data_IF_264908115774
#
_entry.id   IF_264908115774
#
_cell.length_a   1.000
_cell.length_b   1.000
_cell.length_c   1.000
_cell.angle_alpha   90.00
_cell.angle_beta   90.00
_cell.angle_gamma   90.00
#
_symmetry.space_group_name_H-M   'P 1'
#
loop_
_entity.id
_entity.type
_entity.pdbx_description
1 polymer ?
#
# COMPACT_ATOMS: atom_id res chain seq x y z
N UNK A 1 -13.87 32.48 -13.25
CA UNK A 1 -14.92 32.39 -12.80
C UNK A 1 -15.75 31.04 -12.77
N UNK A 2 -16.43 30.54 -13.56
CA UNK A 2 -17.69 29.81 -14.11
C UNK A 2 -16.97 28.00 -13.53
N UNK A 3 -15.61 28.19 -14.36
CA UNK A 3 -14.68 26.74 -14.67
C UNK A 3 -14.39 26.20 -13.23
N UNK A 4 -13.87 27.54 -12.59
CA UNK A 4 -13.14 27.21 -11.18
C UNK A 4 -14.49 26.76 -10.21
N UNK A 5 -15.94 27.15 -10.05
CA UNK A 5 -16.85 26.88 -9.63
C UNK A 5 -17.39 25.53 -9.88
N UNK A 6 -17.33 24.68 -11.40
CA UNK A 6 -17.61 23.64 -11.75
C UNK A 6 -16.81 22.62 -11.08
N UNK A 7 -15.21 23.01 -11.26
CA UNK A 7 -14.42 22.15 -10.64
C UNK A 7 -14.45 21.51 -9.13
N UNK A 8 -15.09 23.28 -8.24
CA UNK A 8 -15.20 22.68 -6.83
C UNK A 8 -16.22 21.83 -6.60
N UNK A 9 -17.43 22.46 -7.45
CA UNK A 9 -18.71 21.23 -7.33
C UNK A 9 -18.37 19.55 -7.60
N UNK A 10 -18.22 19.70 -8.49
CA UNK A 10 -17.23 17.89 -8.74
C UNK A 10 -16.45 17.22 -7.86
N UNK A 11 -15.18 18.04 -6.97
CA UNK A 11 -14.70 17.48 -6.18
C UNK A 11 -15.28 17.45 -4.45
N UNK A 12 -16.21 18.46 -4.51
CA UNK A 12 -17.13 18.12 -3.45
C UNK A 12 -18.21 17.35 -3.34
N UNK A 13 -19.12 17.10 -4.66
CA UNK A 13 -19.87 16.28 -4.86
C UNK A 13 -19.16 14.52 -4.99
N UNK A 14 -18.10 14.30 -5.39
CA UNK A 14 -17.01 13.03 -5.46
C UNK A 14 -16.71 12.87 -3.99
N UNK A 15 -16.42 13.54 -2.97
CA UNK A 15 -16.30 13.44 -1.76
C UNK A 15 -16.98 12.96 -1.25
N UNK A 16 -18.27 13.71 -1.25
CA UNK A 16 -20.15 12.89 -0.80
C UNK A 16 -20.54 11.38 -0.97
N UNK A 17 -19.87 11.16 -2.47
CA UNK A 17 -20.28 10.21 -3.20
C UNK A 17 -19.37 9.13 -2.85
N UNK A 18 -18.14 9.18 -2.41
CA UNK A 18 -17.34 8.15 -1.61
C UNK A 18 -17.49 7.83 -0.15
N UNK A 19 -18.75 8.70 0.43
CA UNK A 19 -18.65 8.74 1.49
C UNK A 19 -17.71 9.42 2.71
N UNK A 20 -16.71 10.27 2.21
CA UNK A 20 -15.52 11.05 2.44
C UNK A 20 -16.47 12.17 3.49
N UNK A 21 -17.42 11.97 4.26
CA UNK A 21 -18.52 13.01 4.30
C UNK A 21 -17.51 14.59 5.41
N UNK A 22 -16.89 13.85 6.22
CA UNK A 22 -16.04 14.46 6.86
C UNK A 22 -15.44 15.50 6.20
N UNK A 23 -14.44 15.10 5.34
CA UNK A 23 -13.52 15.87 4.24
C UNK A 23 -14.86 16.63 3.09
N UNK A 24 -15.27 16.23 2.81
CA UNK A 24 -16.37 17.11 2.21
C UNK A 24 -17.05 18.28 2.87
N UNK A 25 -17.40 17.76 4.21
CA UNK A 25 -17.56 18.90 5.05
C UNK A 25 -16.92 19.94 5.26
N UNK A 26 -15.67 19.74 5.76
CA UNK A 26 -13.95 20.60 5.74
C UNK A 26 -13.93 21.58 4.49
N UNK A 27 -14.29 20.56 3.34
CA UNK A 27 -13.74 21.32 1.55
C UNK A 27 -15.38 22.44 1.62
N UNK A 28 -16.22 22.06 1.81
CA UNK A 28 -17.38 22.57 1.75
C UNK A 28 -17.57 23.87 2.35
N UNK A 29 -16.88 23.73 3.74
CA UNK A 29 -16.74 24.67 4.71
C UNK A 29 -15.63 25.80 4.08
N UNK A 30 -14.64 25.37 4.04
CA UNK A 30 -13.05 26.23 3.09
C UNK A 30 -13.94 26.84 1.65
N UNK A 31 -15.11 26.58 0.85
CA UNK A 31 -15.41 26.78 -0.51
C UNK A 31 -16.53 27.79 -0.24
N UNK A 32 -17.16 27.84 0.89
CA UNK A 32 -18.41 28.08 1.15
C UNK A 32 -17.82 29.79 1.52
N UNK A 33 -16.72 30.05 1.90
CA UNK A 33 -16.19 31.35 2.07
C UNK A 33 -16.51 32.23 0.95
N UNK A 34 -16.93 31.48 -0.43
CA UNK A 34 -17.00 32.34 -1.53
C UNK A 34 -17.94 31.46 -2.04
N UNK A 35 -18.76 30.42 -1.91
CA UNK A 35 -20.05 30.26 -2.45
C UNK A 35 -21.25 29.66 -1.47
N UNK A 36 -22.35 29.46 -2.03
CA UNK A 36 -23.52 28.69 -1.38
C UNK A 36 -23.30 27.40 -1.48
N UNK A 37 -22.91 26.42 -0.47
CA UNK A 37 -22.79 24.83 -0.73
C UNK A 37 -23.45 23.94 0.09
N UNK A 38 -23.50 23.17 -0.06
CA UNK A 38 -24.19 21.73 1.28
C UNK A 38 -23.61 21.76 2.89
N UNK A 39 -22.89 22.18 2.86
CA UNK A 39 -21.86 22.08 4.23
C UNK A 39 -23.35 22.12 5.18
N UNK A 40 -24.64 22.53 5.75
CA UNK A 40 -24.99 22.33 6.95
C UNK A 40 -25.95 20.64 6.40
N UNK A 41 -26.35 20.42 5.42
CA UNK A 41 -26.64 18.90 5.30
C UNK A 41 -25.92 18.13 5.79
N UNK A 42 -24.57 18.19 5.51
CA UNK A 42 -23.45 17.64 5.34
C UNK A 42 -23.33 17.41 6.98
N UNK A 43 -22.97 18.35 7.57
CA UNK A 43 -23.02 18.82 9.19
C UNK A 43 -24.09 17.74 9.98
N UNK A 44 -25.01 17.77 9.72
CA UNK A 44 -26.43 17.29 10.14
C UNK A 44 -25.73 15.54 10.15
N UNK A 45 -25.75 15.42 8.64
CA UNK A 45 -25.11 13.75 8.62
C UNK A 45 -24.09 13.34 9.70
N UNK A 46 -23.24 13.97 9.55
CA UNK A 46 -22.15 14.01 10.40
C UNK A 46 -22.55 13.65 12.05
N UNK A 47 -23.20 13.96 12.21
CA UNK A 47 -24.06 14.37 13.80
C UNK A 47 -24.63 13.07 13.79
N UNK A 48 -25.25 12.58 12.99
CA UNK A 48 -26.27 11.57 13.07
C UNK A 48 -25.13 9.83 12.73
N UNK A 49 -24.44 10.62 11.98
CA UNK A 49 -23.14 9.26 12.00
C UNK A 49 -22.54 8.94 13.67
N UNK A 50 -22.22 10.08 14.03
CA UNK A 50 -21.67 9.99 15.16
C UNK A 50 -22.31 9.53 16.33
N UNK A 51 -23.96 10.12 16.15
CA UNK A 51 -25.11 9.65 17.31
C UNK A 51 -25.31 8.11 17.14
N UNK A 52 -24.96 7.74 15.41
CA UNK A 52 -25.34 5.97 15.79
C UNK A 52 -24.03 5.12 15.72
N UNK A 53 -22.81 5.50 15.72
CA UNK A 53 -21.27 5.39 16.04
C UNK A 53 -21.34 5.16 17.44
N UNK A 54 -21.99 5.77 17.98
CA UNK A 54 -22.04 6.30 19.84
C UNK A 54 -22.21 4.73 20.68
N UNK A 55 -22.62 3.43 19.83
CA UNK A 55 -23.33 2.63 20.74
C UNK A 55 -21.86 1.20 20.69
N UNK A 56 -21.32 2.13 19.62
CA UNK A 56 -19.99 1.37 19.04
C UNK A 56 -18.78 1.22 19.99
N UNK A 57 -18.95 2.17 20.50
CA UNK A 57 -17.75 2.19 21.75
C UNK A 57 -15.98 2.21 20.94
N UNK A 58 -15.58 1.97 21.66
CA UNK A 58 -13.84 2.34 21.40
C UNK A 58 -13.36 3.23 21.61
N UNK A 59 -11.67 3.57 20.85
CA UNK A 59 -10.98 4.74 21.54
C UNK A 59 -11.60 6.14 20.94
N UNK A 60 -11.19 7.18 21.37
CA UNK A 60 -11.38 8.59 20.72
C UNK A 60 -10.72 8.21 19.57
N UNK A 61 -9.66 7.91 18.76
CA UNK A 61 -9.14 7.53 17.72
C UNK A 61 -9.83 6.68 16.73
N UNK A 62 -10.75 5.42 17.29
CA UNK A 62 -11.76 4.43 16.28
C UNK A 62 -12.68 5.38 16.22
N UNK A 63 -13.18 6.23 17.20
CA UNK A 63 -14.29 7.19 16.95
C UNK A 63 -14.30 8.08 15.58
N UNK A 64 -13.27 8.52 15.73
CA UNK A 64 -12.77 9.60 14.54
C UNK A 64 -12.59 9.03 13.31
N UNK A 65 -11.88 7.94 13.37
CA UNK A 65 -11.51 7.08 11.93
C UNK A 65 -13.18 6.83 11.22
N UNK A 66 -13.93 6.23 12.22
CA UNK A 66 -15.49 5.80 12.10
C UNK A 66 -16.03 6.94 10.71
N UNK A 67 -15.78 8.30 11.74
CA UNK A 67 -16.64 9.63 10.78
C UNK A 67 -15.66 9.95 9.38
N UNK A 68 -14.71 9.45 9.38
CA UNK A 68 -13.84 10.09 8.25
C UNK A 68 -13.44 8.82 7.46
N UNK A 69 -13.51 7.85 7.60
CA UNK A 69 -13.39 6.96 6.19
C UNK A 69 -14.49 6.79 5.69
N UNK A 70 -14.26 7.29 4.15
CA UNK A 70 -14.87 6.88 3.26
C UNK A 70 -14.77 5.85 2.50
N UNK A 71 -15.23 5.20 1.84
CA UNK A 71 -15.60 3.45 1.03
C UNK A 71 -15.47 3.63 -0.45
N UNK A 72 -14.97 3.05 -1.27
CA UNK A 72 -15.44 2.93 -2.63
C UNK A 72 -15.01 1.35 -2.92
N UNK A 73 -15.55 1.11 -3.89
CA UNK A 73 -15.57 -0.27 -4.29
C UNK A 73 -14.78 -0.31 -5.51
N UNK A 74 -13.52 -1.57 -5.78
CA UNK A 74 -12.64 -1.62 -6.42
C UNK A 74 -13.51 -1.86 -7.45
N UNK A 75 -12.69 -1.33 -8.64
CA UNK A 75 -13.24 -1.37 -10.00
C UNK A 75 -12.30 -2.00 -10.93
N UNK A 76 -12.24 -2.73 -12.36
CA UNK A 76 -11.65 -2.71 -13.29
C UNK A 76 -11.65 -1.46 -14.40
N UNK A 77 -11.28 -0.78 -14.69
CA UNK A 77 -10.63 0.62 -15.29
C UNK A 77 -11.34 0.36 -16.32
N UNK A 78 -11.88 1.27 -17.18
CA UNK A 78 -12.25 0.22 -18.77
C UNK A 78 -10.87 0.69 -19.96
N UNK A 79 -9.88 1.45 -19.32
CA UNK A 79 -9.02 2.34 -20.28
C UNK A 79 -7.43 1.17 -19.82
N UNK A 80 -7.92 0.51 -19.21
CA UNK A 80 -6.65 -0.11 -18.08
C UNK A 80 -6.40 -1.29 -19.11
N UNK A 81 -4.72 -1.55 -19.38
CA UNK A 81 -4.33 -2.01 -20.42
C UNK A 81 -4.36 -3.66 -20.01
N UNK A 82 -4.33 -4.62 -20.85
CA UNK A 82 -4.87 -5.83 -20.35
C UNK A 82 -3.70 -6.38 -20.08
N UNK A 83 -2.29 -6.25 -20.12
CA UNK A 83 -1.40 -6.57 -19.09
C UNK A 83 -1.75 -6.42 -18.03
N UNK A 84 -2.28 -5.30 -17.31
CA UNK A 84 -2.50 -4.54 -15.65
C UNK A 84 -3.53 -5.54 -14.97
N UNK A 85 -4.38 -6.47 -15.65
CA UNK A 85 -5.42 -6.80 -15.02
C UNK A 85 -4.80 -8.35 -14.31
N UNK A 86 -4.13 -8.89 -15.18
CA UNK A 86 -4.02 -10.52 -14.61
C UNK A 86 -2.33 -10.27 -14.59
N UNK A 87 -2.01 -11.75 -14.10
CA UNK A 87 -1.02 -11.48 -13.54
C UNK A 87 -0.29 -12.37 -15.35
N UNK A 88 1.16 -12.04 -16.00
CA UNK A 88 1.49 -12.48 -16.96
C UNK A 88 2.02 -13.91 -16.83
N UNK A 89 2.29 -14.92 -17.95
CA UNK A 89 3.22 -15.66 -17.63
C UNK A 89 5.10 -15.60 -17.16
N UNK A 90 5.48 -14.36 -17.91
CA UNK A 90 6.53 -13.94 -17.69
C UNK A 90 6.74 -13.63 -16.08
N UNK A 91 6.04 -13.02 -15.42
CA UNK A 91 6.13 -12.83 -14.07
C UNK A 91 6.25 -13.80 -13.70
N UNK A 92 5.23 -15.02 -13.21
CA UNK A 92 5.05 -16.12 -13.22
C UNK A 92 6.21 -17.11 -13.24
N UNK A 93 7.08 -16.79 -13.81
CA UNK A 93 8.11 -17.61 -14.43
C UNK A 93 9.47 -16.80 -13.39
N UNK A 94 9.24 -15.48 -13.51
CA UNK A 94 9.87 -15.10 -12.47
C UNK A 94 10.23 -15.18 -11.09
N UNK A 95 8.72 -15.64 -10.55
CA UNK A 95 8.80 -15.43 -9.29
C UNK A 95 9.09 -17.22 -9.42
N UNK A 96 8.94 -18.00 -10.16
CA UNK A 96 9.12 -19.50 -10.17
C UNK A 96 11.15 -19.44 -10.24
N UNK A 97 11.42 -18.40 -10.88
CA UNK A 97 13.00 -18.70 -11.11
C UNK A 97 13.67 -18.14 -9.47
N UNK A 98 13.00 -16.61 -8.73
CA UNK A 98 12.79 -16.68 -7.47
C UNK A 98 13.29 -17.28 -6.60
N UNK A 99 11.84 -18.76 -6.93
CA UNK A 99 11.93 -19.65 -5.68
C UNK A 99 13.08 -20.49 -5.83
N UNK A 100 13.24 -21.14 -6.53
CA UNK A 100 14.32 -21.77 -7.35
C UNK A 100 15.48 -21.35 -6.54
N UNK A 101 16.51 -20.38 -6.52
CA UNK A 101 17.19 -19.87 -6.00
C UNK A 101 16.92 -18.96 -4.58
N UNK A 102 16.10 -19.84 -3.79
CA UNK A 102 15.70 -19.41 -2.39
C UNK A 102 16.31 -20.30 -1.38
N UNK A 103 16.27 -21.47 -1.72
CA UNK A 103 16.29 -22.96 -1.14
C UNK A 103 16.64 -24.13 -2.06
N UNK A 104 18.08 -24.39 -1.53
CA UNK A 104 18.74 -25.89 -1.97
C UNK A 104 18.21 -27.03 -1.54
N UNK A 105 17.82 -28.28 -2.15
CA UNK A 105 16.62 -28.17 -2.70
C UNK A 105 15.58 -27.11 -3.11
N UNK A 106 15.17 -26.97 -4.23
CA UNK A 106 13.98 -26.36 -4.38
C UNK A 106 12.66 -26.93 -3.86
N UNK A 107 12.13 -26.35 -2.56
CA UNK A 107 10.99 -27.03 -2.15
C UNK A 107 9.61 -26.57 -2.78
N UNK A 108 9.50 -25.32 -2.96
CA UNK A 108 8.44 -24.94 -4.02
C UNK A 108 8.39 -23.88 -4.67
N UNK A 109 6.71 -24.19 -5.65
CA UNK A 109 7.04 -23.28 -7.07
C UNK A 109 5.69 -22.63 -7.09
N UNK A 110 5.62 -21.24 -8.00
CA UNK A 110 4.22 -21.29 -8.09
C UNK A 110 3.34 -21.82 -9.04
N UNK A 111 2.12 -22.17 -9.22
CA UNK A 111 1.55 -22.35 -9.83
C UNK A 111 0.09 -22.18 -9.95
N UNK A 112 -0.74 -22.55 -10.91
CA UNK A 112 -2.00 -22.36 -10.82
C UNK A 112 -3.09 -22.91 -9.60
N UNK A 113 -3.73 -22.56 -9.22
CA UNK A 113 -4.47 -22.98 -8.39
C UNK A 113 -5.53 -23.84 -8.66
N UNK A 114 -5.84 -25.33 -7.59
CA UNK A 114 -6.30 -25.77 -7.90
C UNK A 114 -7.68 -26.25 -7.17
N UNK A 115 -7.76 -25.07 -5.95
CA UNK A 115 -8.96 -24.82 -5.66
C UNK A 115 -10.12 -24.44 -6.38
N UNK A 116 -9.65 -23.25 -7.21
CA UNK A 116 -10.86 -22.54 -8.27
C UNK A 116 -10.51 -22.83 -9.60
N UNK A 117 -12.06 -22.85 -10.27
CA UNK A 117 -11.65 -22.54 -12.00
C UNK A 117 -11.10 -21.20 -12.57
N UNK A 118 -10.85 -20.39 -11.64
CA UNK A 118 -10.81 -18.83 -12.01
C UNK A 118 -8.81 -19.00 -12.63
N UNK A 119 -8.80 -18.80 -13.88
CA UNK A 119 -6.78 -18.50 -14.53
C UNK A 119 -6.17 -17.66 -13.86
N UNK A 120 -6.63 -16.89 -13.35
CA UNK A 120 -5.92 -15.51 -12.58
C UNK A 120 -5.47 -15.86 -11.48
N UNK A 121 -6.15 -17.36 -10.52
CA UNK A 121 -5.78 -17.10 -9.18
C UNK A 121 -4.32 -18.24 -9.05
N UNK A 122 -3.65 -18.04 -8.76
CA UNK A 122 -1.79 -18.58 -8.22
C UNK A 122 -1.88 -18.98 -6.72
N UNK A 123 -1.22 -20.21 -6.59
CA UNK A 123 -1.09 -21.10 -5.00
C UNK A 123 0.40 -21.72 -5.06
N UNK A 124 1.13 -21.64 -4.20
CA UNK A 124 2.25 -22.62 -4.01
C UNK A 124 2.43 -23.53 -3.56
N UNK A 125 2.69 -24.77 -4.42
CA UNK A 125 2.40 -26.01 -5.01
C UNK A 125 4.33 -26.53 -4.05
N UNK A 126 4.34 -27.82 -3.64
CA UNK A 126 5.12 -28.21 -3.01
C UNK A 126 6.28 -28.92 -3.97
N UNK A 127 7.46 -28.94 -4.68
CA UNK A 127 8.42 -29.34 -5.64
C UNK A 127 8.80 -31.24 -5.18
N UNK A 128 8.49 -31.10 -3.70
CA UNK A 128 9.07 -32.19 -3.31
C UNK A 128 8.27 -32.58 -1.41
N UNK A 129 8.88 -33.19 -1.15
CA UNK A 129 8.18 -33.39 -0.10
C UNK A 129 8.77 -32.98 1.48
N UNK A 130 8.35 -32.25 2.47
CA UNK A 130 8.43 -31.30 3.11
C UNK A 130 8.73 -31.83 4.47
N UNK A 131 9.68 -31.80 5.48
CA UNK A 131 10.07 -32.59 6.55
C UNK A 131 9.62 -31.55 7.51
N UNK A 132 8.72 -31.55 8.37
CA UNK A 132 8.13 -31.08 9.72
C UNK A 132 9.44 -30.36 10.52
N UNK A 133 9.27 -29.16 10.74
CA UNK A 133 10.21 -27.92 11.24
C UNK A 133 11.25 -27.59 10.08
N UNK A 134 11.41 -27.94 8.48
CA UNK A 134 12.02 -27.88 7.43
C UNK A 134 12.05 -26.27 7.37
N UNK A 135 12.79 -25.51 6.85
CA UNK A 135 12.70 -24.26 6.17
C UNK A 135 12.61 -23.84 4.85
N UNK A 136 11.29 -23.67 4.55
CA UNK A 136 11.23 -23.53 2.73
C UNK A 136 11.60 -22.91 2.16
N UNK A 137 11.29 -21.60 2.67
CA UNK A 137 11.22 -20.24 1.90
C UNK A 137 11.33 -19.23 2.71
N UNK A 138 12.73 -17.98 2.25
CA UNK A 138 13.28 -16.99 2.87
C UNK A 138 12.56 -15.68 1.92
N UNK A 139 11.96 -14.98 2.82
CA UNK A 139 11.33 -13.92 1.80
C UNK A 139 11.55 -12.75 2.45
N UNK A 140 12.75 -11.83 2.12
CA UNK A 140 12.95 -10.38 1.86
C UNK A 140 12.63 -9.63 1.60
N UNK A 141 11.70 -8.78 2.43
CA UNK A 141 11.26 -7.69 1.51
C UNK A 141 11.64 -6.32 1.31
N UNK A 142 11.31 -5.53 0.29
CA UNK A 142 11.53 -4.60 0.16
C UNK A 142 10.41 -3.24 0.87
N UNK A 143 9.67 -3.78 1.75
CA UNK A 143 8.29 -3.39 1.93
C UNK A 143 7.30 -3.21 3.01
N UNK A 144 8.49 -4.06 4.13
CA UNK A 144 8.34 -3.92 5.39
C UNK A 144 8.49 -2.54 6.03
N UNK A 145 7.45 -2.15 6.90
CA UNK A 145 7.64 -0.93 7.67
C UNK A 145 6.74 -1.14 8.54
N UNK A 146 7.48 -0.51 9.67
CA UNK A 146 6.36 -0.19 11.55
C UNK A 146 6.76 0.80 12.17
N UNK A 147 5.47 0.54 12.91
CA UNK A 147 5.26 1.85 13.91
C UNK A 147 5.65 2.36 14.53
N UNK A 148 6.86 1.47 15.47
CA UNK A 148 7.81 1.75 16.69
C UNK A 148 9.25 1.67 15.72
N UNK A 149 9.91 2.61 15.61
CA UNK A 149 11.55 3.03 14.66
C UNK A 149 11.89 3.08 15.68
N UNK A 150 12.97 2.00 16.13
CA UNK A 150 14.07 2.45 17.68
C UNK A 150 14.89 3.27 16.89
N UNK A 151 16.25 3.87 17.75
CA UNK A 151 17.62 4.82 17.29
C UNK A 151 18.33 3.72 17.01
N UNK A 152 18.50 1.97 17.46
CA UNK A 152 19.30 1.01 16.83
C UNK A 152 18.52 0.01 15.56
N UNK A 153 17.89 0.97 15.13
CA UNK A 153 16.95 -0.57 13.81
C UNK A 153 17.95 0.02 12.92
N UNK A 154 17.69 -1.49 11.55
CA UNK A 154 17.81 -1.45 10.51
C UNK A 154 16.90 -0.49 9.41
N UNK A 155 17.11 0.37 8.49
CA UNK A 155 16.50 1.21 7.39
C UNK A 155 15.76 0.76 6.61
N UNK A 156 15.86 -0.62 6.48
CA UNK A 156 15.31 -1.82 5.69
C UNK A 156 14.26 -2.72 6.20
N UNK A 157 15.03 -3.11 7.37
CA UNK A 157 13.51 -4.53 7.64
C UNK A 157 13.74 -4.02 9.61
N UNK A 158 13.68 -2.74 9.70
CA UNK A 158 13.48 -2.79 11.03
C UNK A 158 13.77 -3.52 12.24
N UNK A 159 14.61 -4.44 12.23
CA UNK A 159 15.18 -5.61 12.92
C UNK A 159 16.93 -4.63 13.64
N UNK A 160 17.12 -5.39 14.75
CA UNK A 160 18.00 -4.90 15.60
C UNK A 160 19.12 -4.48 15.17
N UNK A 161 19.99 -3.83 15.16
CA UNK A 161 21.17 -3.25 14.31
C UNK A 161 22.51 -4.35 15.52
N UNK A 162 22.78 -4.73 14.48
CA UNK A 162 24.53 -5.55 15.44
C UNK A 162 25.19 -5.05 15.78
N UNK A 163 26.69 -5.19 16.29
CA UNK A 163 27.59 -4.41 16.80
C UNK A 163 28.91 -4.23 15.57
N UNK A 164 28.26 -4.51 14.48
CA UNK A 164 29.15 -4.19 12.83
C UNK A 164 28.07 -4.40 12.02
N UNK A 165 27.27 -3.00 12.09
CA UNK A 165 26.52 -2.60 11.33
C UNK A 165 27.14 -2.21 9.61
N UNK A 166 26.50 -3.09 8.55
CA UNK A 166 26.73 -2.56 7.14
C UNK A 166 26.13 -0.89 7.33
N UNK A 167 26.89 -0.18 6.92
CA UNK A 167 26.62 1.60 6.52
C UNK A 167 26.52 1.85 4.94
N UNK A 168 25.20 2.76 4.76
CA UNK A 168 25.10 3.30 3.29
C UNK A 168 26.27 4.57 3.43
N UNK A 169 27.03 4.74 2.05
CA UNK A 169 28.41 5.75 1.36
C UNK A 169 27.56 6.92 1.33
N UNK A 170 26.71 6.90 1.22
CA UNK A 170 25.78 8.24 0.57
C UNK A 170 24.94 9.21 2.06
N UNK A 171 24.33 8.17 2.76
CA UNK A 171 23.98 8.86 3.83
C UNK A 171 24.01 8.11 5.13
N UNK A 172 23.13 8.91 6.41
CA UNK A 172 23.37 7.94 7.75
C UNK A 172 22.37 6.88 7.38
N UNK A 173 22.04 6.25 6.95
CA UNK A 173 21.20 4.98 6.61
C UNK A 173 22.69 3.68 7.58
N UNK A 174 21.94 2.80 8.41
CA UNK A 174 22.20 2.08 9.07
C UNK A 174 21.48 0.05 8.62
N UNK A 175 22.56 -0.52 8.36
CA UNK A 175 21.28 -2.20 8.35
C UNK A 175 22.13 -3.06 8.98
N UNK A 176 21.36 -4.33 9.50
CA UNK A 176 21.66 -5.03 10.07
C UNK A 176 22.69 -6.11 9.17
N UNK A 177 22.40 -5.90 7.87
CA UNK A 177 23.29 -6.81 7.25
C UNK A 177 23.50 -6.14 5.61
N UNK A 178 24.84 -7.14 4.84
CA UNK A 178 24.86 -6.37 3.91
C UNK A 178 24.39 -6.79 2.61
N UNK A 179 23.04 -8.02 2.94
CA UNK A 179 21.78 -8.56 2.60
C UNK A 179 20.93 -6.65 2.37
N UNK A 180 20.52 -6.57 3.53
CA UNK A 180 19.68 -5.22 4.00
C UNK A 180 20.25 -4.42 3.49
N UNK A 181 20.86 -3.64 3.08
CA UNK A 181 22.27 -2.86 2.65
C UNK A 181 22.12 -2.66 0.65
N UNK A 182 22.01 -3.96 0.06
CA UNK A 182 22.11 -4.30 -1.01
C UNK A 182 20.83 -4.13 -1.47
N UNK A 183 19.88 -4.80 -0.88
CA UNK A 183 18.41 -5.11 -1.02
C UNK A 183 17.97 -3.32 -1.15
N UNK A 184 17.82 -2.81 -0.16
CA UNK A 184 17.62 -1.17 0.25
C UNK A 184 18.49 -0.52 -1.03
N UNK A 185 19.70 -0.35 -1.15
CA UNK A 185 20.39 0.29 -2.10
C UNK A 185 19.79 -0.34 -3.89
N UNK A 186 19.62 -1.57 -4.47
CA UNK A 186 19.07 -1.53 -5.28
C UNK A 186 17.71 -1.78 -5.64
N UNK A 187 16.94 -1.08 -4.79
CA UNK A 187 15.35 -0.84 -4.97
C UNK A 187 14.75 0.14 -4.76
N UNK A 188 14.92 0.78 -3.80
CA UNK A 188 14.04 2.18 -3.25
C UNK A 188 15.53 3.15 -2.92
N UNK A 189 16.37 2.64 -2.49
CA UNK A 189 16.83 3.87 -1.39
C UNK A 189 17.55 4.98 -2.39
N UNK A 190 17.96 4.94 -3.35
CA UNK A 190 18.38 6.32 -4.47
C UNK A 190 17.03 7.09 -4.54
N UNK A 191 15.85 6.28 -4.51
CA UNK A 191 15.30 7.97 -4.78
C UNK A 191 14.45 7.90 -3.87
N UNK A 192 15.05 7.35 -2.27
CA UNK A 192 14.85 8.17 -1.25
C UNK A 192 16.06 9.19 -0.38
N UNK A 193 17.05 8.59 -1.13
CA UNK A 193 17.72 9.31 0.12
C UNK A 193 18.41 10.76 -0.52
N UNK A 194 18.25 11.31 0.73
CA UNK A 194 18.13 12.96 0.64
C UNK A 194 17.02 13.80 0.96
N UNK A 195 15.62 12.82 0.51
CA UNK A 195 14.52 13.69 1.17
C UNK A 195 13.99 13.40 2.64
N UNK A 196 13.09 14.45 2.72
CA UNK A 196 12.41 14.00 4.12
C UNK A 196 11.42 13.82 4.53
N UNK A 197 10.65 12.33 4.46
CA UNK A 197 9.40 11.89 4.93
C UNK A 197 8.65 11.63 6.05
N UNK A 198 9.05 12.56 7.06
CA UNK A 198 9.01 12.64 8.41
C UNK A 198 7.50 13.06 8.89
N UNK A 199 6.80 13.62 7.75
CA UNK A 199 5.47 13.93 7.53
C UNK A 199 4.29 13.08 7.19
N UNK A 200 5.23 12.05 6.37
CA UNK A 200 4.49 10.61 6.23
C UNK A 200 4.48 9.46 7.49
N UNK A 201 5.44 9.81 8.12
CA UNK A 201 5.74 8.50 9.10
C UNK A 201 5.20 9.08 10.50
N UNK A 202 5.12 10.57 10.86
CA UNK A 202 4.49 10.79 12.23
C UNK A 202 3.05 10.31 12.51
N UNK A 203 2.24 10.27 11.53
CA UNK A 203 1.04 9.58 12.10
C UNK A 203 0.37 8.13 11.85
N UNK A 204 2.23 7.43 11.32
CA UNK A 204 2.38 6.22 11.94
C UNK A 204 3.17 5.65 13.37
N UNK A 205 3.70 6.69 14.33
CA UNK A 205 4.47 6.02 14.86
C UNK A 205 3.72 6.07 16.08
N UNK A 206 4.03 5.28 16.93
CA UNK A 206 3.33 4.49 18.21
C UNK A 206 2.14 3.86 18.07
N UNK A 207 1.87 3.29 17.51
CA UNK A 207 0.22 3.19 16.69
C UNK A 207 -0.33 1.85 17.83
N UNK A 208 -1.28 1.25 18.25
CA UNK A 208 -1.63 0.53 19.27
C UNK A 208 -2.61 -0.45 18.73
N UNK A 209 -3.62 0.46 18.41
CA UNK A 209 -5.08 -0.02 17.86
C UNK A 209 -5.27 -0.36 16.73
N UNK A 210 -4.62 0.72 15.28
CA UNK A 210 -4.73 0.13 13.83
C UNK A 210 -3.29 0.27 13.20
N UNK A 211 -3.49 -0.32 11.77
CA UNK A 211 -2.65 -0.23 11.04
C UNK A 211 -2.69 0.74 9.50
N UNK A 212 -4.08 0.90 9.81
CA UNK A 212 -4.50 1.27 8.45
C UNK A 212 -2.92 2.97 8.31
N UNK A 213 -2.76 3.69 9.21
CA UNK A 213 -1.71 4.99 8.84
C UNK A 213 -0.40 4.30 8.67
N UNK A 214 -0.09 2.53 8.44
CA UNK A 214 0.72 1.97 7.88
C UNK A 214 1.00 1.74 6.27
N UNK A 215 -0.25 1.84 5.52
CA UNK A 215 -0.31 2.00 4.64
C UNK A 215 -0.13 2.82 3.34
N UNK A 216 0.14 4.03 3.77
CA UNK A 216 1.02 5.31 3.06
C UNK A 216 2.48 5.04 2.72
N UNK A 217 2.73 4.41 4.22
CA UNK A 217 4.58 3.72 3.98
C UNK A 217 4.79 2.96 3.09
N UNK A 218 4.17 1.49 3.12
CA UNK A 218 3.78 0.45 2.27
C UNK A 218 4.18 1.30 0.56
N UNK A 219 2.88 2.30 0.25
CA UNK A 219 2.89 3.17 -1.30
C UNK A 219 4.12 4.17 -1.52
N UNK A 220 4.40 4.76 -0.37
CA UNK A 220 6.16 5.38 -0.62
C UNK A 220 7.35 4.37 -0.70
N UNK A 221 7.64 3.06 -0.24
CA UNK A 221 8.29 2.33 -0.56
C UNK A 221 8.44 1.55 -2.17
N UNK A 222 6.87 1.26 -2.63
CA UNK A 222 6.55 0.70 -4.00
C UNK A 222 7.12 1.75 -4.54
N UNK A 223 6.29 3.15 -5.04
CA UNK A 223 6.62 4.50 -5.41
C UNK A 223 8.23 5.15 -5.70
N UNK A 224 8.77 4.61 -4.45
CA UNK A 224 10.28 5.00 -4.89
C UNK A 224 10.56 3.58 -5.28
N UNK A 225 10.48 2.59 -5.53
CA UNK A 225 11.03 1.46 -6.56
C UNK A 225 10.52 1.94 -7.68
N UNK A 226 9.60 2.20 -7.91
CA UNK A 226 9.28 2.18 -9.47
C UNK A 226 9.95 3.05 -10.13
N UNK A 227 10.06 4.79 -9.39
CA UNK A 227 10.88 6.09 -9.63
C UNK A 227 12.52 5.43 -9.72
N UNK A 228 12.93 4.76 -8.92
CA UNK A 228 14.62 4.22 -9.10
C UNK A 228 14.75 3.61 -10.34
N UNK A 229 13.99 2.67 -10.89
CA UNK A 229 13.96 1.75 -12.00
C UNK A 229 13.70 2.41 -13.30
N UNK A 230 12.71 3.49 -12.71
CA UNK A 230 12.41 4.20 -14.28
C UNK A 230 10.78 4.90 -14.16
N UNK A 231 11.22 6.42 -14.47
CA UNK A 231 9.71 6.74 -14.44
C UNK A 231 8.96 7.13 -15.61
N UNK A 232 9.75 6.27 -16.80
CA UNK A 232 8.98 6.48 -17.98
C UNK A 232 8.08 4.63 -18.46
N UNK A 233 8.35 4.10 -17.66
CA UNK A 233 7.39 2.92 -17.41
C UNK A 233 6.12 2.72 -16.47
N UNK A 234 5.12 2.06 -16.94
CA UNK A 234 4.14 2.14 -15.93
C UNK A 234 4.56 1.42 -14.52
N UNK A 235 4.55 1.93 -13.65
CA UNK A 235 4.41 1.43 -12.06
C UNK A 235 4.02 -0.07 -12.07
N UNK A 236 2.54 -0.19 -12.76
CA UNK A 236 1.61 -1.84 -12.47
C UNK A 236 2.89 -2.74 -13.66
N UNK A 237 3.48 -2.29 -14.74
CA UNK A 237 4.73 -3.44 -15.28
C UNK A 237 6.07 -3.71 -14.26
N UNK A 238 5.82 -3.00 -13.05
CA UNK A 238 7.07 -3.33 -12.26
C UNK A 238 7.10 -4.90 -10.99
N UNK A 239 8.19 -5.34 -11.38
CA UNK A 239 7.81 -6.90 -11.24
C UNK A 239 7.49 -7.00 -9.87
N UNK A 240 7.37 -5.92 -8.65
CA UNK A 240 6.64 -5.89 -7.06
C UNK A 240 5.52 -5.79 -7.20
N UNK A 241 5.08 -4.87 -8.27
CA UNK A 241 3.26 -4.95 -8.38
C UNK A 241 3.24 -5.78 -9.08
N UNK A 242 3.25 -5.98 -10.46
CA UNK A 242 2.68 -6.74 -11.46
C UNK A 242 2.24 -8.33 -10.84
N UNK A 243 3.04 -8.84 -10.27
CA UNK A 243 3.05 -10.18 -8.93
C UNK A 243 1.80 -10.00 -8.49
N UNK A 244 1.51 -8.89 -7.85
CA UNK A 244 0.83 -8.97 -6.43
C UNK A 244 -1.08 -9.11 -7.15
N UNK A 245 -1.79 -9.81 -6.30
CA UNK A 245 -3.03 -10.09 -6.72
C UNK A 245 -3.61 -9.03 -6.92
N UNK A 246 -4.68 -8.59 -8.09
CA UNK A 246 -5.62 -7.80 -8.19
C UNK A 246 -6.41 -8.03 -7.50
N UNK A 247 -7.43 -6.41 -6.78
CA UNK A 247 -9.10 -7.24 -6.28
C UNK A 247 -10.10 -6.61 -6.86
N UNK A 248 -9.40 -6.44 -8.65
CA UNK A 248 -10.07 -6.07 -9.37
C UNK A 248 -11.56 -6.72 -9.94
N UNK A 249 -13.06 -6.83 -9.85
CA UNK A 249 -14.30 -7.57 -10.19
C UNK A 249 -14.84 -8.24 -8.88
N UNK A 250 -14.12 -8.32 -7.90
CA UNK A 250 -14.33 -8.84 -6.07
C UNK A 250 -15.75 -7.47 -5.68
N UNK A 251 -16.00 -6.35 -6.33
CA UNK A 251 -16.97 -5.70 -5.47
C UNK A 251 -16.42 -4.89 -4.33
N UNK A 252 -15.71 -5.48 -3.91
CA UNK A 252 -14.94 -5.23 -2.68
C UNK A 252 -14.94 -4.09 -2.22
N UNK A 253 -15.66 -3.25 -1.43
CA UNK A 253 -15.38 -2.21 -0.13
C UNK A 253 -14.30 -2.15 0.31
N UNK A 254 -13.20 -1.02 0.02
CA UNK A 254 -11.95 -0.61 0.38
C UNK A 254 -12.26 0.53 1.16
N UNK A 255 -11.41 0.84 1.97
CA UNK A 255 -11.78 2.08 3.12
C UNK A 255 -10.82 3.19 1.84
N UNK A 256 -11.53 4.52 2.04
CA UNK A 256 -10.93 5.28 1.02
C UNK A 256 -11.40 6.79 1.99
N UNK A 257 -10.01 7.22 1.96
CA UNK A 257 -10.35 8.77 2.42
C UNK A 257 -9.31 9.90 1.37
N UNK A 258 -9.89 10.89 1.24
CA UNK A 258 -9.06 11.97 -0.39
C UNK A 258 -7.44 12.45 0.31
N UNK A 259 -7.67 12.07 1.35
CA UNK A 259 -6.08 12.87 2.46
C UNK A 259 -4.83 11.20 1.80
N UNK A 260 -5.49 10.35 2.19
CA UNK A 260 -4.63 9.12 2.37
C UNK A 260 -4.64 8.14 0.49
N UNK A 261 -5.84 8.41 0.10
CA UNK A 261 -5.65 7.60 -1.49
C UNK A 261 -5.65 8.61 -2.18
N UNK A 262 -5.67 9.51 -2.62
CA UNK A 262 -5.26 10.94 -3.32
C UNK A 262 -4.56 11.34 -3.39
N UNK A 263 -4.23 12.41 -2.20
CA UNK A 263 -3.68 13.80 -1.79
C UNK A 263 -1.81 13.23 -1.48
N UNK A 264 -2.18 12.15 -0.83
CA UNK A 264 -0.90 11.32 0.05
C UNK A 264 0.41 10.96 -1.18
N UNK A 265 -0.36 10.03 -2.16
CA UNK A 265 0.32 9.22 -3.35
C UNK A 265 0.97 10.65 -4.66
N UNK A 266 0.61 11.49 -4.37
CA UNK A 266 0.56 12.72 -5.09
C UNK A 266 1.73 13.73 -4.44
N UNK A 267 1.70 13.99 -3.38
CA UNK A 267 2.34 14.49 -2.53
C UNK A 267 3.83 13.47 -2.29
N UNK A 268 3.84 12.64 -2.43
CA UNK A 268 4.87 11.21 -2.36
C UNK A 268 5.55 11.44 -3.82
N UNK A 269 5.03 11.81 -5.06
CA UNK A 269 5.60 11.23 -6.25
C UNK A 269 5.97 13.26 -6.33
N UNK A 270 5.76 14.35 -5.71
CA UNK A 270 6.31 15.68 -6.12
C UNK A 270 7.54 15.26 -5.54
N UNK A 271 7.34 15.16 -4.06
CA UNK A 271 8.74 15.17 -3.47
C UNK A 271 9.64 13.98 -4.29
N UNK A 272 9.27 12.88 -4.48
CA UNK A 272 10.39 12.07 -5.87
C UNK A 272 10.73 13.24 -7.03
N UNK A 273 10.28 14.39 -7.49
CA UNK A 273 10.18 14.77 -8.43
C UNK A 273 9.53 13.98 -9.74
N UNK A 274 8.42 13.88 -9.43
CA UNK A 274 7.42 12.95 -10.47
C UNK A 274 6.56 14.31 -10.67
N UNK A 275 6.34 15.09 -11.72
CA UNK A 275 4.89 15.47 -11.78
C UNK A 275 3.70 14.57 -12.63
N UNK A 276 2.90 14.28 -11.80
CA UNK A 276 1.83 13.54 -11.83
C UNK A 276 0.71 14.24 -13.00
N UNK A 277 1.22 15.35 -13.63
CA UNK A 277 0.13 16.36 -14.34
C UNK A 277 0.64 15.82 -16.24
N UNK A 278 2.14 15.99 -16.06
CA UNK A 278 2.88 15.69 -17.14
C UNK A 278 2.96 14.20 -17.52
N UNK A 279 3.35 13.30 -16.44
CA UNK A 279 3.37 11.59 -16.61
C UNK A 279 2.75 11.23 -16.33
N UNK A 280 1.75 10.38 -17.03
CA UNK A 280 0.77 9.49 -17.85
C UNK A 280 1.10 8.34 -16.76
N UNK A 281 2.39 7.42 -16.92
CA UNK A 281 2.19 6.97 -16.00
C UNK A 281 2.08 6.54 -14.66
N UNK A 282 1.66 7.89 -13.54
CA UNK A 282 1.66 7.53 -12.25
C UNK A 282 -0.07 8.57 -12.61
N UNK A 283 -0.90 8.45 -13.52
CA UNK A 283 -1.72 8.77 -13.20
C UNK A 283 -3.08 8.22 -11.84
N UNK A 284 -4.10 9.37 -11.13
CA UNK A 284 -4.60 8.53 -10.01
C UNK A 284 -5.15 7.01 -10.33
N UNK A 285 -5.67 6.59 -11.68
CA UNK A 285 -5.95 5.27 -11.37
C UNK A 285 -4.68 4.16 -11.47
N UNK A 286 -3.53 4.38 -12.02
CA UNK A 286 -2.88 3.85 -11.54
C UNK A 286 -2.55 3.62 -10.23
N UNK A 287 -2.29 4.88 -9.23
CA UNK A 287 -2.34 5.17 -7.88
C UNK A 287 -2.91 4.15 -7.33
N UNK A 288 -4.53 4.40 -7.70
CA UNK A 288 -5.48 3.57 -6.94
C UNK A 288 -5.50 2.21 -7.30
N UNK A 289 -5.18 1.27 -8.26
CA UNK A 289 -4.74 -0.10 -8.92
C UNK A 289 -3.55 -0.61 -7.68
N UNK A 290 -2.27 0.54 -7.63
CA UNK A 290 -1.29 0.15 -7.23
C UNK A 290 -2.11 -0.23 -5.61
N UNK A 291 -3.02 0.99 -4.90
CA UNK A 291 -3.17 0.82 -3.41
C UNK A 291 -4.42 -0.45 -3.34
N UNK A 292 -5.05 -0.60 -3.67
CA UNK A 292 -5.68 -1.94 -3.93
C UNK A 292 -4.98 -3.27 -3.73
N UNK A 293 -4.20 -3.19 -4.64
CA UNK A 293 -3.18 -4.31 -4.84
C UNK A 293 -2.27 -4.44 -3.51
N UNK A 294 -1.75 -3.42 -2.80
CA UNK A 294 -1.19 -3.67 -1.43
C UNK A 294 -2.30 -3.69 -0.29
N UNK A 295 -3.18 -3.25 -0.78
CA UNK A 295 -4.59 -3.34 0.56
C UNK A 295 -4.51 -5.16 -0.01
N UNK A 296 -5.06 -5.79 -0.82
CA UNK A 296 -5.52 -6.91 -1.09
C UNK A 296 -3.80 -7.97 -0.48
N UNK A 297 -2.90 -7.87 -0.67
CA UNK A 297 -1.35 -8.47 -1.07
C UNK A 297 -0.64 -8.33 0.49
N UNK A 298 -1.14 -7.12 0.96
CA UNK A 298 -0.07 -6.87 2.49
C UNK A 298 -0.77 -7.71 3.72
N UNK A 299 0.66 -7.84 4.63
CA UNK A 299 0.78 -8.49 5.61
C UNK A 299 0.89 -8.20 7.02
N UNK A 300 0.02 -7.54 7.90
CA UNK A 300 0.02 -6.74 8.98
C UNK A 300 -0.34 -7.53 9.87
N UNK A 301 0.33 -7.64 11.05
CA UNK A 301 0.45 -7.79 12.37
C UNK A 301 1.18 -7.08 13.59
N UNK A 302 0.70 -7.33 14.97
CA UNK A 302 1.16 -6.64 16.17
C UNK A 302 2.55 -7.35 16.18
N UNK A 303 3.37 -6.80 16.79
CA UNK A 303 4.85 -7.16 17.39
C UNK A 303 5.08 -6.51 18.55
N UNK A 304 5.80 -6.71 19.28
CA UNK A 304 5.91 -6.48 20.87
C UNK A 304 6.94 -5.46 21.02
N UNK A 305 7.61 -5.32 20.10
CA UNK A 305 8.79 -4.34 20.05
C UNK A 305 8.44 -3.12 18.66
N UNK A 306 8.22 -3.98 17.81
CA UNK A 306 8.22 -3.07 16.86
C UNK A 306 6.53 -2.28 16.85
N UNK A 307 5.55 -2.55 17.62
CA UNK A 307 4.41 -2.07 17.03
C UNK A 307 3.71 -2.82 16.01
N UNK A 308 2.96 -2.00 15.56
CA UNK A 308 2.20 -2.94 14.36
C UNK A 308 3.41 -3.08 12.93
N UNK A 309 3.68 -3.98 12.52
CA UNK A 309 4.38 -4.18 11.27
C UNK A 309 3.33 -4.06 10.47
N UNK A 310 3.88 -4.07 8.74
CA UNK A 310 3.06 -3.80 7.90
C UNK A 310 4.15 -4.53 6.51
N UNK A 311 4.01 -4.95 5.81
CA UNK A 311 4.73 -5.69 4.67
C UNK A 311 3.81 -6.06 3.60
N UNK A 312 4.56 -6.17 2.26
CA UNK A 312 4.33 -6.97 1.26
C UNK A 312 5.18 -7.83 1.08
N UNK A 313 5.14 -9.25 1.04
CA UNK A 313 6.05 -10.46 1.25
C UNK A 313 5.91 -10.93 -0.17
N UNK A 314 6.41 -10.51 -1.06
CA UNK A 314 6.26 -11.16 -2.83
C UNK A 314 6.05 -12.69 -2.68
N UNK A 315 6.93 -13.60 -1.78
CA UNK A 315 6.95 -14.82 -2.21
C UNK A 315 5.69 -15.72 -1.23
N UNK A 316 5.58 -14.56 -0.20
CA UNK A 316 4.33 -15.58 0.65
C UNK A 316 3.20 -15.18 0.20
N UNK A 317 2.55 -13.71 -0.56
CA UNK A 317 1.28 -13.46 -0.80
C UNK A 317 0.61 -14.64 -1.28
N UNK A 318 1.13 -15.65 -2.24
CA UNK A 318 0.38 -16.88 -2.86
C UNK A 318 0.25 -17.64 -1.85
N UNK A 319 0.43 -17.97 -0.87
CA UNK A 319 0.39 -18.79 0.80
C UNK A 319 -1.14 -18.20 1.00
N UNK A 320 -1.17 -17.11 1.06
CA UNK A 320 -2.35 -16.76 1.71
C UNK A 320 -3.94 -16.87 1.13
N UNK A 321 -3.95 -16.97 -0.14
CA UNK A 321 -4.65 -17.52 -0.80
C UNK A 321 -5.80 -18.78 -0.77
N UNK A 322 -5.34 -19.31 0.14
CA UNK A 322 -6.00 -20.71 0.69
C UNK A 322 -6.41 -20.33 2.03
N UNK A 323 -6.59 -18.92 2.78
CA UNK A 323 -7.14 -18.81 3.97
C UNK A 323 -8.29 -17.51 3.52
N UNK A 324 -8.33 -17.10 2.18
CA UNK A 324 -9.63 -16.02 1.86
C UNK A 324 -10.31 -16.62 0.62
N UNK A 325 -10.26 -17.45 -0.04
CA UNK A 325 -11.36 -18.28 -0.30
C UNK A 325 -12.30 -18.33 -0.37
N UNK A 326 -13.15 -17.85 0.83
CA UNK A 326 -14.12 -17.73 1.15
C UNK A 326 -15.21 -16.16 1.11
N UNK A 327 -15.02 -15.54 -0.16
CA UNK A 327 -15.24 -14.44 -0.26
C UNK A 327 -16.38 -14.46 -1.65
#
# INVERSE_FOLDING_TARGET
MEANRRAYETLGQALYDCHCHWEAAEFWEGVSKKTCGPAEGIRQLLKQKKDAALPLGGTLQEQKDRLRDGGVVTVQYPWMQQCHLTRSQEVVNLVNDELRENEEPTACYLGRSTLTSRDDMLEIHAARPIQKGECILIDRTTTGICSNVGNECCDNCYGHVTSSPTRATCCSAVYCSAACHDLALNTYHKALCGQDFRWLSAPAKGLTHNASPLRPLLMLRILASCVQTSVETSPLDHPLIARLQPLADCSHLDVFTFAESITTPIRILQQLNVDIFANRNFYTMVLHTIWTRIANNKAGAADRERGFVDAISPLLVPFQSQLRAEC
#
